data_IF_383175320237
#
_entry.id   IF_383175320237
#
_cell.length_a   1.000
_cell.length_b   1.000
_cell.length_c   1.000
_cell.angle_alpha   90.00
_cell.angle_beta   90.00
_cell.angle_gamma   90.00
#
_symmetry.space_group_name_H-M   'P 1'
#
loop_
_entity.id
_entity.type
_entity.pdbx_description
1 polymer ?
#
# COMPACT_ATOMS: atom_id res chain seq x y z
N UNK A 1 -1.35 20.17 -5.44
CA UNK A 1 -1.46 20.14 -7.42
C UNK A 1 -3.03 20.02 -7.46
N UNK A 2 -3.25 20.26 -8.63
CA UNK A 2 -4.72 20.29 -9.48
C UNK A 2 -4.51 19.24 -10.60
N UNK A 3 -5.79 18.63 -10.58
CA UNK A 3 -5.77 17.78 -12.15
C UNK A 3 -5.93 18.44 -13.44
N UNK A 4 -4.58 17.89 -13.91
CA UNK A 4 -4.87 18.60 -15.55
C UNK A 4 -5.13 17.64 -16.15
N UNK A 5 -6.00 17.24 -17.01
CA UNK A 5 -6.82 16.39 -17.61
C UNK A 5 -6.13 16.64 -19.48
N UNK A 6 -5.05 15.51 -19.53
CA UNK A 6 -4.81 15.34 -20.86
C UNK A 6 -5.66 14.51 -21.96
N UNK A 7 -6.20 15.48 -22.96
CA UNK A 7 -7.46 14.47 -24.12
C UNK A 7 -7.05 14.91 -25.48
N UNK A 8 -7.04 13.81 -26.23
CA UNK A 8 -7.63 14.51 -27.81
C UNK A 8 -8.61 14.75 -28.01
N UNK A 9 -10.02 14.27 -27.24
CA UNK A 9 -11.23 14.11 -27.00
C UNK A 9 -11.48 15.13 -26.35
N UNK A 10 -13.22 15.96 -26.56
CA UNK A 10 -13.79 16.49 -26.39
C UNK A 10 -15.32 15.96 -25.69
N UNK A 11 -15.78 16.20 -24.24
CA UNK A 11 -17.39 16.41 -24.32
C UNK A 11 -18.19 16.47 -25.62
N UNK A 12 -18.72 15.42 -25.82
CA UNK A 12 -19.77 15.22 -27.10
C UNK A 12 -21.17 14.84 -26.53
N UNK A 13 -22.46 14.94 -27.11
CA UNK A 13 -23.57 13.96 -26.80
C UNK A 13 -24.50 15.04 -25.46
N UNK A 14 -24.73 14.21 -25.04
CA UNK A 14 -25.17 14.38 -23.48
C UNK A 14 -23.46 14.39 -22.48
N UNK A 15 -22.41 14.07 -22.52
CA UNK A 15 -21.38 14.39 -21.67
C UNK A 15 -21.32 15.76 -20.93
N UNK A 16 -21.24 16.52 -21.67
CA UNK A 16 -21.27 17.95 -21.34
C UNK A 16 -22.28 18.29 -19.81
N UNK A 17 -23.74 17.67 -20.49
CA UNK A 17 -24.62 18.02 -19.40
C UNK A 17 -24.29 16.84 -18.26
N UNK A 18 -24.53 15.31 -18.48
CA UNK A 18 -23.82 14.45 -17.52
C UNK A 18 -22.96 15.38 -16.52
N UNK A 19 -21.44 15.50 -16.97
CA UNK A 19 -20.56 16.69 -16.12
C UNK A 19 -20.75 17.37 -15.92
N UNK A 20 -21.85 18.19 -15.96
CA UNK A 20 -22.18 19.50 -15.47
C UNK A 20 -23.09 19.42 -14.29
N UNK A 21 -23.46 18.28 -14.26
CA UNK A 21 -24.45 17.74 -13.11
C UNK A 21 -24.21 17.07 -11.89
N UNK A 22 -23.18 15.89 -12.38
CA UNK A 22 -22.68 14.86 -11.73
C UNK A 22 -21.16 15.84 -10.58
N UNK A 23 -20.84 16.99 -11.49
CA UNK A 23 -19.85 17.82 -10.75
C UNK A 23 -20.57 18.86 -10.02
N UNK A 24 -21.49 19.43 -9.96
CA UNK A 24 -23.06 20.14 -9.22
C UNK A 24 -23.16 19.53 -7.82
N UNK A 25 -23.99 18.41 -8.34
CA UNK A 25 -24.19 17.31 -7.07
C UNK A 25 -23.49 17.15 -6.17
N UNK A 26 -21.84 16.55 -6.61
CA UNK A 26 -20.90 16.23 -5.67
C UNK A 26 -20.60 17.64 -4.76
N UNK A 27 -20.52 18.66 -5.55
CA UNK A 27 -19.79 20.02 -5.14
C UNK A 27 -21.23 20.60 -4.06
N UNK A 28 -22.51 20.23 -3.98
CA UNK A 28 -23.89 20.39 -3.18
C UNK A 28 -23.87 19.43 -1.97
N UNK A 29 -23.12 18.15 -2.08
CA UNK A 29 -22.85 16.98 -1.34
C UNK A 29 -24.00 16.03 -1.13
N UNK A 30 -24.64 16.37 -2.74
CA UNK A 30 -25.26 14.56 -2.94
C UNK A 30 -24.45 13.20 -2.80
N UNK A 31 -25.58 12.61 -1.78
CA UNK A 31 -24.60 11.34 -1.51
C UNK A 31 -24.34 10.39 -2.06
N UNK A 32 -25.26 10.37 -3.43
CA UNK A 32 -24.98 9.55 -4.06
C UNK A 32 -25.47 9.84 -5.38
N UNK A 33 -24.99 9.66 -6.61
CA UNK A 33 -25.45 9.95 -8.29
C UNK A 33 -25.26 8.82 -9.07
N UNK A 34 -26.07 8.76 -9.98
CA UNK A 34 -25.91 7.11 -11.30
C UNK A 34 -25.81 7.66 -12.16
N UNK A 35 -24.47 7.53 -12.64
CA UNK A 35 -24.24 6.99 -14.30
C UNK A 35 -24.64 6.46 -15.03
N UNK A 36 -25.62 6.77 -15.99
CA UNK A 36 -26.10 5.52 -16.78
C UNK A 36 -25.96 5.50 -18.37
N UNK A 37 -25.55 4.86 -18.66
CA UNK A 37 -24.35 4.75 -19.96
C UNK A 37 -24.40 3.73 -20.63
N UNK A 38 -24.66 3.42 -22.21
CA UNK A 38 -23.91 1.84 -22.48
C UNK A 38 -22.23 1.67 -22.35
N UNK A 39 -22.12 0.59 -22.96
CA UNK A 39 -20.62 0.25 -23.31
C UNK A 39 -20.33 1.19 -24.36
N UNK A 40 -19.30 1.64 -24.26
CA UNK A 40 -18.17 2.81 -25.75
C UNK A 40 -18.97 4.21 -25.74
N UNK A 41 -20.08 4.50 -24.66
CA UNK A 41 -20.14 6.10 -24.51
C UNK A 41 -19.78 6.91 -24.00
N UNK A 42 -18.08 6.34 -23.39
CA UNK A 42 -17.16 7.24 -22.69
C UNK A 42 -17.52 7.61 -21.51
N UNK A 43 -17.98 6.63 -20.59
CA UNK A 43 -18.23 6.89 -18.58
C UNK A 43 -16.91 7.32 -18.40
N UNK A 44 -15.65 6.21 -18.69
CA UNK A 44 -14.87 7.01 -18.24
C UNK A 44 -13.84 8.39 -18.29
N UNK A 45 -14.48 8.86 -19.58
CA UNK A 45 -13.76 10.27 -20.10
C UNK A 45 -14.95 10.84 -19.27
N UNK A 46 -15.99 10.91 -19.05
CA UNK A 46 -17.35 11.77 -18.19
C UNK A 46 -16.99 11.57 -17.11
N UNK A 47 -16.18 10.86 -16.19
CA UNK A 47 -15.95 10.79 -14.70
C UNK A 47 -14.33 11.57 -14.94
N UNK A 48 -13.67 11.23 -15.37
CA UNK A 48 -12.19 11.96 -15.82
C UNK A 48 -12.50 13.50 -15.80
N UNK A 49 -13.56 13.80 -16.13
CA UNK A 49 -14.09 15.58 -16.74
C UNK A 49 -14.50 15.94 -15.32
N UNK A 50 -15.58 14.89 -14.81
CA UNK A 50 -15.97 15.29 -12.77
C UNK A 50 -14.58 15.82 -12.47
N UNK A 51 -13.49 14.45 -12.01
CA UNK A 51 -12.47 14.66 -11.39
C UNK A 51 -11.60 15.58 -11.71
N UNK A 52 -11.52 15.92 -12.96
CA UNK A 52 -10.90 17.47 -13.15
C UNK A 52 -11.24 18.45 -12.41
N UNK A 53 -12.65 18.86 -12.28
CA UNK A 53 -14.08 19.76 -11.96
C UNK A 53 -13.99 20.08 -10.59
N UNK A 54 -13.40 18.78 -9.73
CA UNK A 54 -13.72 18.54 -8.21
C UNK A 54 -12.36 18.64 -7.08
N UNK A 55 -11.85 18.33 -8.22
CA UNK A 55 -10.59 18.30 -7.58
C UNK A 55 -10.08 17.77 -6.50
N UNK A 56 -10.62 16.57 -6.22
CA UNK A 56 -10.58 16.02 -4.58
C UNK A 56 -9.58 14.12 -5.00
N UNK A 57 -8.93 13.67 -4.24
CA UNK A 57 -8.62 12.57 -4.43
C UNK A 57 -9.98 11.56 -4.33
N UNK A 58 -9.22 10.14 -5.54
CA UNK A 58 -11.01 9.94 -5.89
C UNK A 58 -10.22 8.05 -6.24
N UNK A 59 -11.30 7.58 -5.44
CA UNK A 59 -11.13 6.05 -5.25
C UNK A 59 -12.33 5.43 -6.17
N UNK A 60 -11.59 4.77 -7.54
CA UNK A 60 -12.26 4.16 -8.03
C UNK A 60 -12.16 2.31 -8.12
N UNK A 61 -13.43 1.71 -7.76
CA UNK A 61 -14.22 0.18 -7.44
C UNK A 61 -14.56 -0.02 -8.87
N UNK A 62 -13.58 -1.27 -9.18
CA UNK A 62 -13.75 -1.99 -9.99
C UNK A 62 -14.00 -3.72 -9.96
N UNK A 63 -15.05 -4.19 -10.12
CA UNK A 63 -15.30 -5.65 -9.90
C UNK A 63 -14.24 -6.85 -10.00
N UNK A 64 -12.80 -6.72 -10.64
CA UNK A 64 -12.01 -7.61 -11.09
C UNK A 64 -11.26 -6.85 -11.26
N UNK A 65 -9.89 -7.79 -11.38
CA UNK A 65 -8.29 -7.32 -11.60
C UNK A 65 -7.95 -6.70 -12.65
N UNK A 66 -8.68 -7.37 -13.78
CA UNK A 66 -8.45 -7.61 -15.30
C UNK A 66 -9.07 -5.45 -15.50
N UNK A 67 -10.63 -5.52 -15.47
CA UNK A 67 -11.15 -4.05 -15.39
C UNK A 67 -10.72 -3.26 -14.71
N UNK A 68 -10.13 -3.36 -13.61
CA UNK A 68 -9.07 -2.30 -12.39
C UNK A 68 -8.02 -1.92 -13.31
N UNK A 69 -7.14 -3.02 -14.06
CA UNK A 69 -6.01 -2.84 -14.97
C UNK A 69 -6.53 -1.94 -16.13
N UNK A 70 -7.88 -2.13 -16.78
CA UNK A 70 -8.25 -1.13 -18.04
C UNK A 70 -8.36 0.12 -17.45
N UNK A 71 -9.40 0.09 -16.33
CA UNK A 71 -9.30 1.57 -16.00
C UNK A 71 -8.24 2.44 -15.50
N UNK A 72 -7.16 1.57 -14.88
CA UNK A 72 -5.86 2.58 -14.65
C UNK A 72 -5.03 2.77 -15.40
N UNK A 73 -4.93 1.86 -16.87
CA UNK A 73 -4.49 2.67 -17.96
C UNK A 73 -5.14 3.93 -18.85
N UNK A 74 -6.54 3.56 -18.87
CA UNK A 74 -7.36 4.89 -19.56
C UNK A 74 -7.37 5.93 -18.76
N UNK A 75 -7.48 5.60 -17.07
CA UNK A 75 -6.92 7.30 -16.22
C UNK A 75 -5.61 7.82 -16.10
N UNK A 76 -4.51 7.31 -16.36
CA UNK A 76 -3.41 7.38 -16.26
C UNK A 76 -2.96 8.24 -17.74
N UNK A 77 -3.92 7.60 -19.05
CA UNK A 77 -3.72 8.70 -19.94
C UNK A 77 -3.95 9.60 -20.02
N UNK A 78 -5.40 9.84 -19.34
CA UNK A 78 -6.07 11.41 -19.08
C UNK A 78 -5.40 12.01 -18.01
N UNK A 79 -4.42 11.48 -17.13
CA UNK A 79 -3.97 11.98 -15.74
C UNK A 79 -2.68 11.93 -16.01
N UNK A 80 -1.23 11.76 -16.55
CA UNK A 80 -0.13 11.49 -17.18
C UNK A 80 0.93 12.36 -16.02
N UNK A 81 0.21 13.29 -15.50
CA UNK A 81 1.31 14.57 -14.93
C UNK A 81 0.76 14.27 -13.52
N UNK A 82 -0.08 13.65 -12.60
CA UNK A 82 -1.11 13.58 -11.89
C UNK A 82 -0.97 12.11 -11.13
N UNK A 83 -0.84 11.69 -9.98
CA UNK A 83 -0.70 10.28 -9.54
C UNK A 83 -1.99 9.63 -9.55
N UNK A 84 -1.87 8.39 -10.64
CA UNK A 84 -3.01 7.81 -10.88
C UNK A 84 -2.57 6.02 -10.39
N UNK A 85 -2.81 5.60 -9.48
CA UNK A 85 -2.45 4.56 -8.48
C UNK A 85 -3.28 3.27 -8.92
N UNK A 86 -2.95 1.98 -8.70
CA UNK A 86 -3.12 0.77 -9.23
C UNK A 86 -2.93 0.34 -7.91
N UNK A 87 -4.31 -0.65 -6.91
CA UNK A 87 -4.26 -0.98 -5.81
C UNK A 87 -5.63 -1.97 -6.24
N UNK A 88 -4.58 -3.26 -6.11
CA UNK A 88 -5.57 -5.10 -6.42
C UNK A 88 -4.29 -6.14 -5.34
N UNK A 89 -5.19 -6.79 -5.32
CA UNK A 89 -4.49 -8.06 -4.74
C UNK A 89 -3.43 -8.48 -5.29
N UNK A 90 -2.12 -8.33 -4.49
CA UNK A 90 -0.72 -8.76 -4.72
C UNK A 90 -0.42 -10.06 -4.99
N UNK A 91 -1.61 -11.06 -4.35
CA UNK A 91 -1.01 -12.53 -4.80
C UNK A 91 -1.54 -12.80 -6.10
N UNK A 92 -0.66 -13.82 -6.82
CA UNK A 92 -1.20 -14.40 -8.14
C UNK A 92 -1.57 -15.67 -8.00
N UNK A 93 -1.36 -15.92 -6.67
CA UNK A 93 -1.83 -17.41 -6.41
C UNK A 93 -2.41 -17.62 -5.14
N UNK A 94 -3.09 -18.30 -4.42
CA UNK A 94 -3.49 -18.19 -3.05
C UNK A 94 -4.23 -19.19 -3.05
N UNK A 95 -3.63 -19.91 -1.94
CA UNK A 95 -4.39 -21.63 -1.69
C UNK A 95 -4.37 -21.19 -0.17
N UNK A 96 -5.37 -21.06 0.81
CA UNK A 96 -5.46 -21.19 2.32
C UNK A 96 -5.40 -22.53 2.32
N UNK A 97 -4.49 -22.16 3.78
CA UNK A 97 -4.63 -23.88 4.63
C UNK A 97 -5.69 -24.20 5.26
N UNK A 98 -5.98 -25.65 4.91
CA UNK A 98 -7.15 -26.73 5.35
C UNK A 98 -6.38 -27.53 6.16
N UNK A 99 -7.32 -28.37 6.77
CA UNK A 99 -6.85 -29.79 7.08
C UNK A 99 -8.78 -30.33 7.41
N UNK A 100 -8.28 -31.51 6.70
CA UNK A 100 -9.07 -32.46 6.34
C UNK A 100 -9.18 -33.64 7.62
N UNK A 101 -9.69 -33.88 8.84
CA UNK A 101 -9.58 -34.66 9.55
C UNK A 101 -9.59 -36.11 9.29
N UNK A 102 -10.91 -36.51 8.46
CA UNK A 102 -11.12 -37.75 7.74
C UNK A 102 -9.72 -38.59 6.99
N UNK A 103 -8.75 -37.67 6.98
CA UNK A 103 -7.80 -38.49 6.23
C UNK A 103 -6.44 -38.01 6.35
N UNK A 104 -6.34 -37.28 7.70
CA UNK A 104 -5.83 -36.54 8.72
C UNK A 104 -4.62 -35.99 7.58
N UNK A 105 -5.04 -35.22 6.09
CA UNK A 105 -4.34 -34.58 5.37
C UNK A 105 -4.19 -32.83 5.64
N UNK A 106 -3.82 -32.41 6.18
CA UNK A 106 -3.07 -30.62 6.30
C UNK A 106 -2.46 -30.50 4.76
N UNK A 107 -3.12 -29.60 4.17
CA UNK A 107 -3.20 -28.32 2.90
C UNK A 107 -2.46 -27.02 3.22
N UNK A 108 -0.99 -27.12 3.38
CA UNK A 108 -0.22 -26.08 3.28
C UNK A 108 -0.71 -24.79 2.68
N UNK A 109 -0.66 -23.56 2.94
CA UNK A 109 -1.31 -22.24 3.27
C UNK A 109 0.17 -22.50 1.97
N UNK A 110 -0.42 -22.13 0.36
CA UNK A 110 0.32 -21.65 -0.29
C UNK A 110 0.51 -20.45 -1.04
N UNK A 111 1.09 -19.47 -1.60
CA UNK A 111 0.81 -18.13 -2.30
C UNK A 111 1.81 -17.42 -2.95
N UNK A 112 1.92 -16.85 -4.16
CA UNK A 112 2.58 -15.95 -4.88
C UNK A 112 2.61 -14.40 -4.79
N UNK A 113 3.19 -13.62 -4.50
CA UNK A 113 3.14 -12.90 -4.20
C UNK A 113 4.15 -11.86 -4.98
N UNK A 114 3.06 -11.40 -6.22
CA UNK A 114 3.16 -10.21 -7.12
C UNK A 114 3.94 -9.06 -6.71
N UNK A 115 5.52 -9.20 -7.28
CA UNK A 115 6.34 -8.02 -6.45
C UNK A 115 5.91 -6.67 -7.04
N UNK A 116 5.76 -6.74 -8.05
CA UNK A 116 5.35 -6.01 -8.84
C UNK A 116 4.06 -5.00 -8.26
N UNK A 117 2.87 -5.78 -8.01
CA UNK A 117 1.65 -5.09 -7.51
C UNK A 117 2.31 -4.56 -6.20
N UNK A 118 3.10 -5.45 -5.45
CA UNK A 118 3.33 -5.13 -4.08
C UNK A 118 3.71 -3.34 -3.77
N UNK A 119 4.55 -3.56 -4.76
CA UNK A 119 5.13 -1.86 -5.23
C UNK A 119 4.34 -0.80 -5.54
N UNK A 120 3.16 -1.37 -6.90
CA UNK A 120 2.07 -0.31 -6.56
C UNK A 120 0.84 -0.16 -5.71
N UNK A 121 0.95 -0.73 -5.03
CA UNK A 121 -0.09 -0.64 -3.57
C UNK A 121 1.25 0.05 -2.65
N UNK A 122 2.30 0.20 -2.72
CA UNK A 122 3.05 1.01 -1.91
C UNK A 122 2.73 2.46 -2.30
N UNK A 123 2.56 2.06 -3.76
CA UNK A 123 2.76 3.79 -4.62
C UNK A 123 1.65 4.42 -4.21
N UNK A 124 0.39 3.78 -4.37
CA UNK A 124 -1.02 4.33 -4.05
C UNK A 124 -0.71 4.94 -2.74
N UNK A 125 -0.45 3.56 -1.48
CA UNK A 125 -0.29 4.19 -0.33
C UNK A 125 0.53 5.56 0.42
N UNK A 126 1.76 5.69 -0.78
CA UNK A 126 2.60 6.64 -0.51
C UNK A 126 1.83 7.85 -0.67
N UNK A 127 1.26 7.76 -1.77
CA UNK A 127 0.69 8.84 -2.40
C UNK A 127 -0.61 9.34 -2.11
N UNK A 128 -1.41 8.81 -1.07
CA UNK A 128 -2.50 9.34 -0.01
C UNK A 128 -1.84 9.80 0.98
N UNK A 129 -0.95 9.41 1.17
CA UNK A 129 -0.36 10.19 2.68
C UNK A 129 0.72 10.79 2.52
N UNK A 130 0.62 11.64 1.09
CA UNK A 130 2.17 12.71 0.96
C UNK A 130 1.12 14.03 0.98
N UNK A 131 -0.06 14.26 0.94
CA UNK A 131 -0.85 14.86 1.35
C UNK A 131 -1.08 15.61 -0.15
N UNK A 132 -0.84 15.06 -1.37
CA UNK A 132 -1.36 15.63 -2.50
C UNK A 132 -2.58 15.44 -2.80
N UNK A 133 -3.38 16.36 -3.31
CA UNK A 133 -4.95 16.37 -3.26
C UNK A 133 -5.36 15.70 -4.85
N UNK A 134 -4.26 15.63 -5.78
CA UNK A 134 -5.01 15.26 -7.30
C UNK A 134 -3.73 13.09 -7.31
N UNK A 135 -4.97 12.57 -6.56
CA UNK A 135 -4.44 11.14 -6.45
C UNK A 135 -6.00 10.13 -6.70
N UNK A 136 -5.91 9.34 -7.97
CA UNK A 136 -6.56 8.37 -8.23
C UNK A 136 -6.14 7.44 -8.19
N UNK A 137 -6.88 6.43 -7.31
CA UNK A 137 -6.95 5.26 -6.87
C UNK A 137 -7.82 4.12 -7.72
N UNK A 138 -7.23 3.26 -8.60
CA UNK A 138 -8.23 2.23 -9.42
C UNK A 138 -8.00 0.87 -8.76
N UNK A 139 -9.21 0.39 -7.78
CA UNK A 139 -8.96 -0.39 -7.16
C UNK A 139 -10.25 -1.75 -7.32
N UNK A 140 -9.06 -2.84 -6.76
CA UNK A 140 -10.29 -3.56 -6.82
C UNK A 140 -11.13 -4.09 -5.41
N UNK A 141 -11.77 -5.23 -5.03
CA UNK A 141 -12.61 -5.55 -3.70
C UNK A 141 -11.24 -5.84 -2.92
N UNK A 142 -10.07 -5.28 -3.23
CA UNK A 142 -8.81 -5.66 -2.00
C UNK A 142 -9.01 -4.34 -1.66
N UNK A 143 -9.31 -3.33 -1.53
CA UNK A 143 -9.34 -2.05 -1.18
C UNK A 143 -10.25 -2.09 0.50
N UNK A 144 -10.95 -3.23 0.58
CA UNK A 144 -11.45 -3.06 2.04
C UNK A 144 -10.94 -4.33 2.72
N UNK A 145 -9.68 -5.03 2.07
CA UNK A 145 -9.16 -5.96 3.12
C UNK A 145 -8.00 -5.35 3.83
N UNK A 146 -7.38 -6.05 4.83
CA UNK A 146 -6.59 -5.15 6.45
C UNK A 146 -5.53 -4.97 5.39
N UNK A 147 -5.21 -3.58 6.17
CA UNK A 147 -4.11 -3.03 5.57
C UNK A 147 -3.24 -2.91 7.23
N UNK A 148 -1.94 -2.68 7.43
CA UNK A 148 -1.51 -1.84 8.17
C UNK A 148 -2.55 -0.38 9.08
N UNK A 149 -1.58 -0.09 9.74
CA UNK A 149 -2.22 1.03 10.46
C UNK A 149 -1.85 2.95 9.80
N UNK A 150 -2.34 3.07 9.48
CA UNK A 150 -2.14 4.53 8.37
C UNK A 150 -1.55 5.24 9.91
N UNK A 151 -1.48 5.56 10.33
CA UNK A 151 -0.54 6.29 11.64
C UNK A 151 0.66 5.67 11.77
N UNK A 152 0.85 4.76 11.85
CA UNK A 152 2.06 4.02 11.94
C UNK A 152 2.79 3.45 11.02
N UNK A 153 1.96 3.72 9.81
CA UNK A 153 3.30 3.99 8.11
C UNK A 153 3.55 5.35 8.33
N UNK A 154 2.59 6.17 8.47
CA UNK A 154 3.26 7.84 8.10
C UNK A 154 4.29 8.48 9.48
N UNK A 155 4.42 7.59 10.57
CA UNK A 155 5.17 8.04 11.72
C UNK A 155 6.79 7.49 11.20
N UNK A 156 6.52 6.13 10.62
CA UNK A 156 7.87 5.71 10.13
C UNK A 156 8.10 6.66 8.96
N UNK A 157 7.58 7.48 8.07
CA UNK A 157 8.30 8.69 6.92
C UNK A 157 9.67 9.12 7.38
N UNK A 158 10.82 9.18 6.72
CA UNK A 158 11.85 9.88 6.83
C UNK A 158 11.84 10.97 6.20
N UNK A 159 11.49 11.48 6.60
CA UNK A 159 11.71 13.30 5.46
C UNK A 159 13.31 13.99 6.12
N UNK A 160 13.79 13.91 4.96
CA UNK A 160 15.39 14.19 4.46
C UNK A 160 15.16 15.68 3.88
N UNK A 161 15.94 16.56 4.13
CA UNK A 161 16.47 17.92 3.49
C UNK A 161 17.94 18.26 3.01
N UNK A 162 17.84 18.81 2.36
CA UNK A 162 19.40 19.30 2.30
C UNK A 162 19.78 20.24 2.59
N UNK A 163 21.38 20.32 3.34
CA UNK A 163 21.72 21.17 3.78
C UNK A 163 21.48 20.70 5.70
N UNK A 164 20.52 19.79 5.90
CA UNK A 164 20.35 19.38 7.26
C UNK A 164 21.23 18.57 7.76
N UNK A 165 21.92 19.02 9.12
CA UNK A 165 22.31 18.29 10.19
C UNK A 165 21.40 16.87 10.18
N UNK A 166 22.32 15.81 9.50
CA UNK A 166 21.29 14.64 9.76
C UNK A 166 22.70 13.73 10.20
N UNK A 167 23.12 12.66 11.67
CA UNK A 167 24.28 11.61 12.02
C UNK A 167 23.76 10.57 10.62
N UNK A 168 24.57 10.41 10.13
CA UNK A 168 24.24 9.56 8.91
C UNK A 168 23.98 7.96 9.46
N UNK A 169 24.61 7.37 10.68
CA UNK A 169 24.35 6.32 11.63
C UNK A 169 22.67 6.25 11.89
N UNK A 170 22.37 7.73 12.46
CA UNK A 170 20.51 7.57 13.29
C UNK A 170 20.30 7.47 11.60
N UNK A 171 20.37 8.16 10.31
CA UNK A 171 19.40 8.20 9.29
C UNK A 171 19.62 6.47 8.58
N UNK A 172 20.76 5.73 8.89
CA UNK A 172 20.23 4.35 8.18
C UNK A 172 20.12 3.42 9.20
N UNK A 173 19.52 4.05 10.65
CA UNK A 173 18.42 3.26 11.40
C UNK A 173 17.39 3.28 11.39
N UNK A 174 16.84 5.08 10.68
CA UNK A 174 15.78 5.42 10.17
C UNK A 174 15.14 4.27 8.99
N UNK A 175 16.44 4.02 8.55
CA UNK A 175 15.80 3.54 6.90
C UNK A 175 15.59 1.52 7.75
N UNK A 176 16.26 1.15 8.64
CA UNK A 176 16.41 -0.29 8.83
C UNK A 176 14.61 -0.03 10.18
N UNK A 177 14.37 0.68 10.36
CA UNK A 177 12.97 1.37 11.43
C UNK A 177 12.03 1.18 10.43
N UNK A 178 12.39 1.51 8.95
CA UNK A 178 10.99 1.63 7.98
C UNK A 178 11.02 0.49 7.20
N UNK A 179 11.76 -0.69 7.55
CA UNK A 179 12.13 -2.38 7.11
C UNK A 179 12.97 -2.00 5.74
N UNK A 180 13.94 -1.43 5.32
CA UNK A 180 14.96 -1.26 4.38
C UNK A 180 15.72 -2.28 5.18
N UNK A 181 16.11 -3.08 4.12
CA UNK A 181 17.36 -4.21 4.22
C UNK A 181 18.75 -3.45 3.55
N UNK A 182 19.61 -3.39 4.67
CA UNK A 182 21.08 -3.40 3.66
C UNK A 182 21.50 -4.55 3.14
N UNK A 183 21.68 -4.21 2.25
CA UNK A 183 22.66 -5.18 1.26
C UNK A 183 23.11 -4.60 0.16
N UNK A 184 24.85 -4.48 0.28
CA UNK A 184 26.09 -3.81 0.00
C UNK A 184 26.11 -4.24 -1.54
N UNK A 185 25.85 -5.62 -1.75
CA UNK A 185 25.80 -6.76 -2.94
C UNK A 185 25.10 -6.79 -3.79
N UNK A 186 24.02 -6.66 -3.53
CA UNK A 186 23.14 -6.46 -4.45
C UNK A 186 21.53 -6.07 -4.45
N UNK A 187 21.51 -4.90 -4.80
CA UNK A 187 20.31 -4.00 -4.63
C UNK A 187 18.91 -4.03 -5.32
N UNK A 188 18.31 -4.49 -4.12
CA UNK A 188 16.90 -5.15 -4.72
C UNK A 188 15.55 -3.80 -4.31
N UNK A 189 14.90 -3.69 -4.67
CA UNK A 189 13.45 -3.09 -3.98
C UNK A 189 13.19 -2.98 -2.65
N UNK A 190 13.21 -2.24 -1.77
CA UNK A 190 12.85 -2.28 -0.58
C UNK A 190 15.07 -2.53 0.35
N UNK A 191 15.77 -2.60 -0.38
CA UNK A 191 17.17 -2.20 -0.02
C UNK A 191 17.73 -1.23 0.22
N UNK A 192 19.01 -0.69 0.89
CA UNK A 192 20.01 0.29 0.91
C UNK A 192 21.80 -0.39 0.87
N UNK A 193 22.00 0.52 0.43
CA UNK A 193 23.60 0.21 -0.17
C UNK A 193 24.20 1.89 0.75
N UNK A 194 25.26 1.29 1.15
CA UNK A 194 26.35 2.58 1.63
C UNK A 194 27.52 2.60 1.29
N UNK A 195 28.37 3.06 0.32
CA UNK A 195 29.37 3.37 -0.40
C UNK A 195 30.06 4.72 -0.26
N UNK A 196 30.94 4.74 1.17
CA UNK A 196 31.62 6.13 1.67
C UNK A 196 30.54 7.08 2.24
N UNK A 197 30.27 8.28 1.84
CA UNK A 197 29.63 9.33 2.25
C UNK A 197 28.51 9.06 1.38
N UNK A 198 27.96 8.00 0.66
CA UNK A 198 26.83 7.83 -0.23
C UNK A 198 25.70 6.52 0.24
N UNK A 199 24.89 7.17 0.07
CA UNK A 199 23.76 6.00 0.90
C UNK A 199 22.64 5.98 -0.68
N UNK A 200 22.84 4.46 -1.63
CA UNK A 200 21.97 4.57 -2.42
C UNK A 200 20.76 3.77 -1.74
N UNK A 201 19.42 4.10 -2.08
CA UNK A 201 17.98 3.20 -1.42
C UNK A 201 17.13 2.89 -2.97
N UNK A 202 16.84 1.69 -2.93
CA UNK A 202 16.02 1.28 -4.05
C UNK A 202 14.91 1.29 -3.46
N UNK A 203 13.80 2.42 -3.03
CA UNK A 203 12.64 2.64 -3.60
C UNK A 203 11.31 1.59 -3.19
N UNK A 204 10.89 0.84 -2.16
CA UNK A 204 10.16 0.07 -2.28
C UNK A 204 8.97 0.15 -3.05
N UNK A 205 8.47 1.57 -3.50
CA UNK A 205 7.50 1.95 -4.40
C UNK A 205 7.41 2.33 -5.73
N UNK A 206 8.83 2.55 -5.73
CA UNK A 206 9.57 3.22 -7.47
C UNK A 206 10.32 2.20 -8.16
N UNK A 207 10.35 2.75 -9.39
CA UNK A 207 11.73 1.76 -10.20
C UNK A 207 13.23 2.85 -10.06
N UNK A 208 13.23 3.56 -9.64
CA UNK A 208 14.12 4.52 -8.95
C UNK A 208 14.87 4.73 -7.77
N UNK A 209 16.01 4.42 -7.96
CA UNK A 209 17.01 4.95 -6.59
C UNK A 209 16.82 6.27 -6.22
N UNK A 210 16.83 6.23 -4.86
CA UNK A 210 16.71 7.31 -4.21
C UNK A 210 18.82 7.67 -3.38
N UNK A 211 19.23 8.62 -4.07
CA UNK A 211 20.58 8.45 -3.92
C UNK A 211 20.71 9.94 -2.52
N UNK A 212 21.09 9.63 -1.24
CA UNK A 212 21.45 10.77 -0.64
C UNK A 212 23.08 11.08 -0.51
N UNK A 213 23.72 11.76 -0.75
CA UNK A 213 25.04 12.30 -0.34
C UNK A 213 25.16 13.22 0.70
N UNK A 214 26.56 12.77 1.63
CA UNK A 214 26.32 13.29 2.98
C UNK A 214 28.07 14.47 2.74
N UNK A 215 28.12 15.32 3.46
CA UNK A 215 29.35 15.66 3.84
C UNK A 215 29.47 15.68 5.65
N UNK A 216 29.79 14.98 5.59
CA UNK A 216 30.10 14.96 7.26
C UNK A 216 28.65 14.23 8.06
N UNK A 217 28.56 14.90 9.06
CA UNK A 217 27.23 14.64 9.27
C UNK A 217 25.60 15.77 8.54
N UNK A 218 25.86 16.35 7.39
CA UNK A 218 24.91 17.14 6.69
C UNK A 218 24.93 16.93 5.03
N UNK A 219 23.81 16.32 5.15
CA UNK A 219 23.00 16.01 3.70
C UNK A 219 23.41 17.34 2.84
N UNK A 220 24.11 16.76 1.36
CA UNK A 220 24.72 17.68 0.58
C UNK A 220 24.07 17.38 -0.28
N UNK A 221 23.62 16.37 -0.52
CA UNK A 221 22.80 16.28 -1.97
C UNK A 221 21.55 14.95 -1.96
N UNK A 222 20.14 15.19 -2.43
CA UNK A 222 19.25 14.17 -2.90
C UNK A 222 19.20 14.26 -4.59
N UNK A 223 19.35 13.00 -5.01
CA UNK A 223 18.91 12.53 -6.21
C UNK A 223 18.45 11.40 -6.83
N UNK A 224 17.57 11.67 -7.39
CA UNK A 224 16.51 10.68 -8.36
C UNK A 224 17.97 9.64 -9.25
N UNK A 225 18.21 8.42 -9.59
CA UNK A 225 19.06 7.81 -10.65
C UNK A 225 18.09 6.43 -10.62
N UNK A 226 17.95 6.03 -12.30
CA UNK A 226 17.65 5.13 -12.55
C UNK A 226 18.94 4.13 -12.39
N UNK A 227 17.60 3.12 -12.28
CA UNK A 227 18.84 1.81 -11.29
C UNK A 227 20.24 0.83 -12.63
N UNK A 228 19.49 0.85 -14.03
CA UNK A 228 19.97 0.19 -14.80
C UNK A 228 21.20 0.90 -15.41
N UNK A 229 21.14 2.59 -15.85
CA UNK A 229 22.17 3.30 -16.33
C UNK A 229 22.89 4.27 -15.87
N UNK A 230 22.60 4.16 -14.41
CA UNK A 230 23.15 4.69 -13.11
C UNK A 230 22.94 6.48 -13.54
N UNK A 231 21.90 7.13 -14.38
CA UNK A 231 21.55 8.38 -14.85
C UNK A 231 20.59 8.99 -13.96
N UNK A 232 21.56 10.68 -13.67
CA UNK A 232 20.57 10.94 -12.80
C UNK A 232 19.26 11.67 -13.29
N UNK A 233 18.61 11.35 -12.67
CA UNK A 233 17.39 11.82 -13.26
C UNK A 233 16.17 12.68 -12.98
N UNK A 234 16.71 12.96 -11.31
CA UNK A 234 16.22 14.52 -11.00
C UNK A 234 16.77 14.85 -9.44
N UNK A 235 16.68 16.04 -9.09
CA UNK A 235 17.29 16.56 -7.25
C UNK A 235 16.44 16.78 -6.72
N UNK A 236 16.59 17.20 -5.66
CA UNK A 236 15.48 17.60 -4.82
C UNK A 236 15.80 18.27 -3.12
N UNK A 237 15.53 19.45 -3.04
CA UNK A 237 15.90 19.94 -2.03
C UNK A 237 15.17 19.46 -0.81
N UNK A 238 14.26 18.58 -0.83
CA UNK A 238 13.73 17.87 -0.02
C UNK A 238 13.14 16.68 -0.21
N UNK A 239 12.72 15.52 0.42
CA UNK A 239 12.83 14.20 -0.10
C UNK A 239 11.75 13.43 1.35
N UNK A 240 10.94 12.72 0.48
CA UNK A 240 10.04 11.93 1.75
C UNK A 240 10.16 10.47 1.46
N UNK A 241 10.97 9.46 2.42
CA UNK A 241 11.16 8.26 2.10
C UNK A 241 10.07 7.83 2.69
N UNK A 242 9.19 7.00 2.44
CA UNK A 242 7.81 5.80 3.22
C UNK A 242 8.69 4.50 3.18
N UNK A 243 7.99 3.87 4.05
CA UNK A 243 8.54 2.68 4.82
C UNK A 243 8.15 1.73 3.51
N UNK A 244 9.21 0.42 3.22
CA UNK A 244 9.26 -0.42 2.63
C UNK A 244 8.25 -1.45 2.76
N UNK A 245 7.46 -1.57 3.40
CA UNK A 245 6.29 -2.32 4.01
C UNK A 245 4.99 -1.93 4.45
N UNK A 246 3.93 -2.39 3.84
CA UNK A 246 2.48 -1.74 4.03
C UNK A 246 1.84 -2.10 5.73
N UNK A 247 2.29 -3.22 6.17
CA UNK A 247 2.43 -3.76 7.89
C UNK A 247 3.54 -3.02 8.46
N UNK A 248 3.31 -2.18 9.15
CA UNK A 248 4.48 -1.06 10.05
C UNK A 248 4.03 -1.31 11.76
N UNK A 249 4.96 -1.27 12.56
CA UNK A 249 4.78 -1.46 13.56
C UNK A 249 5.66 -0.92 14.78
N UNK A 250 5.37 -0.56 16.08
CA UNK A 250 7.02 0.25 16.42
C UNK A 250 7.05 -1.57 17.18
N UNK A 251 8.64 -1.52 17.43
CA UNK A 251 9.48 -2.57 18.56
C UNK A 251 8.45 -3.09 19.42
N UNK A 252 8.10 -2.39 20.42
CA UNK A 252 7.06 -2.22 21.51
C UNK A 252 6.13 -2.43 21.03
N UNK A 253 4.77 -2.54 20.37
CA UNK A 253 3.95 -2.59 20.15
C UNK A 253 3.80 -4.68 19.41
N UNK A 254 4.89 -4.36 18.91
CA UNK A 254 5.52 -5.84 18.12
C UNK A 254 5.57 -7.04 19.51
N UNK A 255 6.04 -6.17 20.52
CA UNK A 255 6.86 -7.21 21.21
C UNK A 255 5.09 -7.89 21.77
N UNK A 256 4.74 -6.78 22.06
CA UNK A 256 2.80 -6.68 23.40
C UNK A 256 2.13 -7.65 22.37
N UNK A 257 2.15 -7.38 21.08
CA UNK A 257 1.33 -8.32 20.01
C UNK A 257 1.65 -9.92 20.36
N UNK A 258 2.91 -10.19 20.35
CA UNK A 258 4.01 -11.18 20.22
C UNK A 258 3.14 -12.42 21.50
N UNK A 259 3.54 -11.57 22.58
CA UNK A 259 2.99 -11.91 23.81
C UNK A 259 1.60 -12.15 24.02
N UNK A 260 0.47 -10.91 23.27
CA UNK A 260 -1.00 -11.56 23.33
C UNK A 260 -1.60 -12.74 22.64
N UNK A 261 -0.43 -12.87 21.22
CA UNK A 261 -0.86 -14.19 20.23
C UNK A 261 -0.73 -15.39 20.78
N UNK A 262 0.69 -15.54 22.05
CA UNK A 262 1.00 -16.78 22.47
C UNK A 262 0.45 -16.94 23.74
N UNK A 263 -0.74 -15.82 24.51
CA UNK A 263 -1.32 -16.28 25.29
C UNK A 263 -2.84 -16.82 25.00
N UNK A 264 -3.00 -16.16 23.77
CA UNK A 264 -4.56 -16.70 22.91
C UNK A 264 -4.67 -17.85 22.31
N UNK A 265 -2.94 -18.20 21.88
CA UNK A 265 -2.49 -19.63 21.11
C UNK A 265 -2.57 -20.62 22.03
N UNK A 266 -2.21 -20.29 23.39
CA UNK A 266 -2.25 -21.35 24.83
C UNK A 266 -3.84 -21.61 25.13
N UNK A 267 -4.35 -20.68 25.34
CA UNK A 267 -5.97 -20.93 25.42
C UNK A 267 -6.72 -21.57 24.38
N UNK A 268 -6.35 -21.58 23.13
CA UNK A 268 -7.14 -21.98 22.17
C UNK A 268 -6.55 -23.57 21.55
N UNK A 269 -5.31 -23.45 22.25
CA UNK A 269 -4.82 -25.24 21.98
C UNK A 269 -5.58 -26.05 23.03
N UNK A 270 -5.61 -25.47 24.40
CA UNK A 270 -5.98 -26.15 25.48
C UNK A 270 -7.84 -26.10 25.08
N UNK A 271 -8.64 -25.63 24.46
CA UNK A 271 -9.75 -25.88 24.12
C UNK A 271 -9.90 -26.93 24.08
N UNK A 272 -8.82 -26.64 21.99
CA UNK A 272 -8.92 -27.81 20.95
C UNK A 272 -8.50 -29.47 21.55
N UNK A 273 -7.27 -29.50 22.71
CA UNK A 273 -7.47 -30.51 23.51
C UNK A 273 -8.32 -31.00 24.22
N UNK A 274 -9.01 -29.90 24.77
CA UNK A 274 -10.38 -30.33 25.76
C UNK A 274 -11.68 -31.22 25.03
N UNK A 275 -11.61 -30.99 23.29
CA UNK A 275 -12.75 -31.08 22.71
C UNK A 275 -11.97 -32.71 21.54
N UNK A 276 -11.20 -33.02 22.26
CA UNK A 276 -10.44 -34.13 21.45
C UNK A 276 -9.80 -33.84 20.03
N UNK A 277 -9.15 -32.91 19.79
CA UNK A 277 -9.09 -32.33 18.11
C UNK A 277 -7.63 -31.66 18.77
N UNK A 278 -6.91 -32.99 18.86
CA UNK A 278 -5.37 -33.33 19.25
C UNK A 278 -4.51 -32.91 17.86
N UNK A 279 -4.75 -33.18 16.69
CA UNK A 279 -4.35 -32.63 15.57
C UNK A 279 -4.23 -31.18 14.98
N UNK A 280 -5.53 -31.07 15.44
CA UNK A 280 -5.90 -28.79 15.17
C UNK A 280 -4.92 -28.41 16.23
N UNK A 281 -5.15 -28.99 17.69
CA UNK A 281 -4.21 -28.20 18.42
C UNK A 281 -2.84 -28.07 18.19
N UNK A 282 -1.91 -29.73 17.78
CA UNK A 282 -0.49 -29.38 17.74
C UNK A 282 -0.46 -28.62 16.39
N UNK A 283 -1.04 -28.37 15.33
CA UNK A 283 -1.14 -27.95 13.55
C UNK A 283 -0.78 -26.32 14.33
N UNK A 284 -1.94 -26.01 14.83
CA UNK A 284 -1.81 -24.59 15.54
C UNK A 284 -0.83 -24.02 15.94
N UNK A 285 -0.52 -24.92 16.84
CA UNK A 285 0.92 -24.48 18.00
C UNK A 285 1.93 -24.39 16.78
N UNK A 286 2.00 -25.43 16.05
CA UNK A 286 3.49 -25.48 15.20
C UNK A 286 3.22 -24.14 14.09
N UNK A 287 2.46 -23.76 13.57
CA UNK A 287 2.17 -22.73 12.53
C UNK A 287 2.28 -21.74 13.57
N UNK A 288 1.76 -21.60 14.34
CA UNK A 288 1.73 -20.08 15.67
C UNK A 288 3.08 -19.43 15.98
N UNK A 289 3.69 -21.05 16.44
CA UNK A 289 5.00 -20.87 16.90
C UNK A 289 6.16 -20.08 15.82
N UNK A 290 6.00 -20.81 14.85
CA UNK A 290 7.16 -20.90 13.79
C UNK A 290 6.85 -18.80 13.36
N UNK A 291 5.41 -18.53 13.07
CA UNK A 291 4.77 -17.02 12.82
C UNK A 291 5.62 -16.38 13.61
N UNK A 292 5.66 -16.40 14.89
CA UNK A 292 5.79 -15.81 16.17
C UNK A 292 7.79 -15.47 15.88
N UNK A 293 8.32 -16.82 15.65
CA UNK A 293 9.89 -16.72 15.23
C UNK A 293 10.02 -16.12 14.28
N UNK A 294 9.64 -15.67 12.92
CA UNK A 294 9.56 -15.12 12.31
C UNK A 294 9.47 -13.96 12.23
N UNK A 295 8.61 -13.09 13.10
CA UNK A 295 8.32 -11.84 13.38
C UNK A 295 9.51 -11.58 14.45
N UNK A 296 9.98 -12.59 15.13
CA UNK A 296 10.69 -12.25 16.18
C UNK A 296 11.98 -11.68 15.47
N UNK A 297 12.70 -12.86 14.46
CA UNK A 297 13.61 -12.34 13.79
C UNK A 297 14.09 -11.77 12.75
N UNK A 298 12.71 -11.31 11.76
CA UNK A 298 12.72 -10.38 10.74
C UNK A 298 11.77 -9.61 10.41
N UNK A 299 10.94 -9.48 11.49
CA UNK A 299 10.00 -8.29 11.68
C UNK A 299 9.26 -8.70 11.12
N UNK A 300 8.61 -9.82 10.45
CA UNK A 300 7.37 -10.11 9.44
C UNK A 300 7.09 -11.31 9.58
N UNK A 301 5.93 -12.32 9.01
CA UNK A 301 5.90 -13.68 8.43
C UNK A 301 4.86 -13.49 7.49
N UNK A 302 4.88 -14.26 6.60
CA UNK A 302 3.87 -14.88 5.58
C UNK A 302 2.51 -14.92 6.66
N UNK A 303 1.46 -14.06 5.79
CA UNK A 303 0.46 -13.90 6.09
C UNK A 303 0.12 -12.99 7.67
N UNK A 304 0.95 -12.41 7.67
CA UNK A 304 1.33 -11.03 9.08
C UNK A 304 -0.06 -10.80 8.95
N UNK A 305 -1.13 -9.97 8.27
CA UNK A 305 -2.34 -9.66 7.76
C UNK A 305 -3.19 -10.49 8.67
N UNK A 306 -3.09 -11.63 8.90
CA UNK A 306 -4.07 -12.46 10.19
C UNK A 306 -3.95 -12.31 11.71
N UNK A 307 -2.52 -11.46 12.06
CA UNK A 307 -2.75 -11.47 13.27
C UNK A 307 -2.49 -9.48 13.23
N UNK A 308 -2.95 -9.17 12.03
CA UNK A 308 -3.15 -7.08 12.17
C UNK A 308 -3.97 -6.80 13.57
N UNK A 309 -5.18 -7.39 14.11
CA UNK A 309 -5.59 -7.19 15.13
C UNK A 309 -4.65 -6.86 16.52
N UNK A 310 -3.88 -7.63 16.78
CA UNK A 310 -2.92 -7.56 17.60
C UNK A 310 -1.59 -6.38 17.34
N UNK A 311 -1.37 -6.27 16.36
CA UNK A 311 -0.20 -5.38 16.42
C UNK A 311 -0.96 -3.65 16.19
N UNK A 312 -2.05 -3.61 15.55
CA UNK A 312 -2.80 -2.24 16.04
C UNK A 312 -3.30 -2.14 16.84
N UNK A 313 -4.00 -3.33 17.85
CA UNK A 313 -4.09 -2.96 19.20
C UNK A 313 -5.90 -2.64 19.25
N UNK A 314 -6.58 -3.30 18.35
CA UNK A 314 -8.10 -3.00 18.14
C UNK A 314 -8.44 -4.48 18.91
N UNK A 315 -10.27 -3.99 19.38
CA UNK A 315 -10.69 -5.19 19.80
C UNK A 315 -10.76 -6.15 19.09
N UNK A 316 -11.08 -7.13 19.22
CA UNK A 316 -12.21 -8.47 18.61
C UNK A 316 -13.45 -7.72 17.98
N UNK A 317 -13.59 -8.19 16.60
CA UNK A 317 -14.76 -8.06 15.88
C UNK A 317 -15.19 -6.33 15.55
N UNK A 318 -13.75 -5.96 15.27
CA UNK A 318 -13.87 -4.31 15.05
C UNK A 318 -13.24 -5.21 13.69
N UNK A 319 -13.36 -4.14 12.53
CA UNK A 319 -12.87 -4.18 11.19
C UNK A 319 -11.42 -4.01 11.17
N UNK A 320 -10.66 -4.64 10.29
CA UNK A 320 -9.16 -3.82 10.30
C UNK A 320 -8.91 -2.51 9.54
N UNK A 321 -8.12 -1.71 9.67
CA UNK A 321 -7.89 -1.16 8.75
C UNK A 321 -8.11 -1.32 7.23
N UNK A 322 -7.93 -0.69 6.65
CA UNK A 322 -7.93 -1.15 4.67
C UNK A 322 -7.93 0.71 4.30
N UNK A 323 -8.07 0.69 2.76
CA UNK A 323 -7.05 1.55 2.23
C UNK A 323 -8.42 2.64 2.10
N UNK A 324 -9.79 2.63 2.13
CA UNK A 324 -10.23 4.14 3.17
C UNK A 324 -9.75 4.25 3.51
N UNK A 325 -9.08 3.73 5.11
CA UNK A 325 -8.37 4.73 6.00
C UNK A 325 -7.32 5.67 5.48
N UNK A 326 -7.05 5.25 4.72
CA UNK A 326 -5.29 5.74 3.80
C UNK A 326 -5.73 7.37 3.15
N UNK A 327 -6.81 7.49 3.00
CA UNK A 327 -7.26 8.65 2.02
C UNK A 327 -7.97 10.15 3.11
N UNK A 328 -7.84 10.95 2.92
CA UNK A 328 -8.76 12.06 3.94
C UNK A 328 -10.12 12.14 3.59
N UNK A 329 -10.80 12.80 4.85
CA UNK A 329 -11.92 12.71 4.96
C UNK A 329 -12.80 13.07 3.86
N UNK A 330 -12.90 13.83 3.39
CA UNK A 330 -13.03 14.75 1.60
C UNK A 330 -12.66 14.14 0.53
N UNK A 331 -12.92 12.84 0.08
CA UNK A 331 -12.61 12.36 -1.25
C UNK A 331 -13.89 11.52 -1.95
N UNK A 332 -13.59 11.49 -3.23
CA UNK A 332 -14.50 10.65 -4.36
C UNK A 332 -14.68 9.29 -4.11
N UNK A 333 -15.91 8.22 -4.08
CA UNK A 333 -15.84 7.17 -4.56
C UNK A 333 -16.72 6.70 -5.79
N UNK A 334 -16.02 6.06 -7.11
CA UNK A 334 -16.51 5.90 -8.31
C UNK A 334 -16.68 4.30 -8.37
N UNK A 335 -18.11 3.60 -8.30
CA UNK A 335 -18.19 2.74 -8.22
C UNK A 335 -18.20 1.93 -9.83
N UNK A 336 -17.63 1.21 -10.68
CA UNK A 336 -18.01 0.52 -11.75
C UNK A 336 -18.49 -0.54 -11.41
N UNK A 337 -19.46 -0.14 -12.78
CA UNK A 337 -20.67 -1.58 -12.99
C UNK A 337 -21.17 -1.69 -11.93
N UNK A 338 -21.54 -0.87 -11.01
CA UNK A 338 -22.31 -0.93 -9.91
C UNK A 338 -23.48 -1.81 -9.45
N UNK A 339 -24.30 -2.32 -10.70
CA UNK A 339 -25.28 -3.11 -11.00
C UNK A 339 -24.67 -4.64 -10.09
#
# INVERSE_FOLDING_TARGET
>A
MNFELISEYQPTGDQPEAIAQLTEGVLEGVPAQTLLGVTGSGKTFTIANVIKNINKPTLILSHNKTLAAQLYGEFKSFFPNNAVEYYVSYYDYYQPEAYLPSSDTYIEKDLAINEEIDKLRLAATSALLSGRKDVVVVSSVSCIYGMGNPSDFYNNVIEIKKGKLLDRNVFLRRLVDSLYVRNDIELNRGNFRVKGDTVDIYLAYSDNLLRVMFWDDEIDAIEEIDPISGIRLATFDEYKIYPANLFMTTKESQLRAIHQIEDDLTKEVAKFEEEGKMYEAKRLYERVTYDMEMIRELGHCSGIENYSRYFDGRNAGTRPYCLLDFFPDDFLIVIDESH
#
